data_IF_961313125387
#
_entry.id   IF_961313125387
#
_cell.length_a   1.000
_cell.length_b   1.000
_cell.length_c   1.000
_cell.angle_alpha   90.00
_cell.angle_beta   90.00
_cell.angle_gamma   90.00
#
_symmetry.space_group_name_H-M   'P 1'
#
loop_
_entity.id
_entity.type
_entity.pdbx_description
1 polymer ?
#
# COMPACT_ATOMS: atom_id res chain seq x y z
N UNK A 1 -25.99 4.06 1.06
CA UNK A 1 -25.26 2.81 1.29
C UNK A 1 -24.27 2.74 2.03
N UNK A 2 -24.21 2.21 3.27
CA UNK A 2 -22.99 2.07 4.66
C UNK A 2 -22.67 0.51 4.15
N UNK A 3 -22.22 -0.24 3.26
CA UNK A 3 -21.77 -1.71 3.13
C UNK A 3 -20.38 -1.54 3.07
N UNK A 4 -20.06 -0.84 2.14
CA UNK A 4 -18.79 -0.55 1.31
C UNK A 4 -17.50 0.13 2.50
N UNK A 5 -17.88 0.91 3.09
CA UNK A 5 -17.30 1.60 4.07
C UNK A 5 -16.97 0.78 5.68
N UNK A 6 -17.57 -0.20 5.97
CA UNK A 6 -17.72 -1.33 6.67
C UNK A 6 -16.54 -2.35 6.45
N UNK A 7 -16.83 -2.80 4.67
CA UNK A 7 -15.49 -3.73 4.19
C UNK A 7 -14.43 -3.12 4.49
N UNK A 8 -14.25 -1.48 4.25
CA UNK A 8 -12.75 -1.37 4.05
C UNK A 8 -12.29 -1.30 5.33
N UNK A 9 -12.75 -1.09 6.71
CA UNK A 9 -12.65 -1.79 8.11
C UNK A 9 -12.28 -3.05 8.54
N UNK A 10 -13.11 -3.86 8.19
CA UNK A 10 -12.97 -5.39 7.94
C UNK A 10 -12.11 -6.09 7.14
N UNK A 11 -11.56 -5.40 6.54
CA UNK A 11 -10.96 -6.51 5.19
C UNK A 11 -9.38 -5.50 5.29
N UNK A 12 -8.83 -4.20 5.63
CA UNK A 12 -7.72 -3.25 5.68
C UNK A 12 -7.15 -4.05 7.55
N UNK A 13 -8.49 -4.18 8.43
CA UNK A 13 -8.04 -4.67 9.20
C UNK A 13 -8.42 -6.33 9.52
N UNK A 14 -8.80 -7.40 8.05
CA UNK A 14 -8.49 -8.43 8.04
C UNK A 14 -6.88 -8.71 7.68
N UNK A 15 -6.71 -7.96 6.60
CA UNK A 15 -5.03 -8.15 5.91
C UNK A 15 -4.09 -7.75 7.26
N UNK A 16 -4.35 -7.02 8.23
CA UNK A 16 -3.57 -6.52 9.65
C UNK A 16 -3.55 -8.00 10.84
N UNK A 17 -4.83 -8.24 10.52
CA UNK A 17 -5.77 -9.01 11.75
C UNK A 17 -5.80 -10.57 11.50
N UNK A 18 -5.30 -11.09 10.33
CA UNK A 18 -5.11 -12.30 10.33
C UNK A 18 -3.86 -12.86 10.83
N UNK A 19 -4.05 -13.09 12.17
CA UNK A 19 -2.74 -13.74 13.51
C UNK A 19 -1.28 -13.35 13.04
N UNK A 20 -0.43 -12.53 12.59
CA UNK A 20 0.43 -12.42 12.42
C UNK A 20 1.32 -11.02 13.07
N UNK A 21 0.70 -10.72 13.79
CA UNK A 21 1.17 -9.49 14.66
C UNK A 21 2.60 -10.30 15.49
N UNK A 22 2.43 -11.73 15.44
CA UNK A 22 3.55 -12.24 15.89
C UNK A 22 4.55 -12.65 15.14
N UNK A 23 4.72 -12.50 13.66
CA UNK A 23 5.31 -13.44 12.98
C UNK A 23 5.11 -12.21 11.88
N UNK A 24 5.63 -11.17 11.73
CA UNK A 24 5.85 -10.08 10.32
C UNK A 24 7.72 -10.17 10.42
N UNK A 25 8.50 -10.26 9.60
CA UNK A 25 9.83 -10.27 9.79
C UNK A 25 10.25 -8.75 10.26
N UNK A 26 10.92 -8.50 10.79
CA UNK A 26 11.68 -7.45 11.40
C UNK A 26 11.92 -6.64 10.23
N UNK A 27 11.49 -5.43 9.68
CA UNK A 27 12.28 -4.74 8.82
C UNK A 27 11.83 -5.17 7.49
N UNK A 28 10.68 -5.46 6.72
CA UNK A 28 10.00 -5.82 5.62
C UNK A 28 9.11 -4.71 4.89
N UNK A 29 9.11 -3.59 5.06
CA UNK A 29 8.48 -2.27 4.82
C UNK A 29 8.03 -2.54 3.18
N UNK A 30 8.68 -3.44 2.12
CA UNK A 30 8.16 -4.20 0.89
C UNK A 30 7.01 -5.00 1.26
N UNK A 31 6.44 -5.35 2.52
CA UNK A 31 5.51 -6.36 2.52
C UNK A 31 4.37 -5.54 3.00
N UNK A 32 4.35 -4.38 3.29
CA UNK A 32 3.62 -3.04 3.94
C UNK A 32 2.74 -2.63 2.72
N UNK A 33 1.55 -2.63 2.39
CA UNK A 33 1.07 -2.03 1.20
C UNK A 33 0.99 -0.19 1.53
N UNK A 34 0.95 0.12 2.92
CA UNK A 34 0.98 0.95 3.48
C UNK A 34 2.59 2.14 2.69
N UNK A 35 3.38 1.45 2.95
CA UNK A 35 4.93 1.59 2.66
C UNK A 35 5.31 1.57 1.55
N UNK A 36 4.47 0.55 0.81
CA UNK A 36 5.56 0.19 -0.73
C UNK A 36 4.54 0.94 -2.07
N UNK A 37 3.42 1.16 -1.07
CA UNK A 37 2.15 2.03 -2.34
C UNK A 37 1.71 3.12 -2.03
N UNK A 38 0.97 3.47 -1.26
CA UNK A 38 0.14 4.50 -0.66
C UNK A 38 1.09 5.24 -0.16
N UNK A 39 2.12 5.69 0.64
CA UNK A 39 3.13 6.64 0.62
C UNK A 39 3.47 7.28 -0.28
N UNK A 40 3.98 6.06 -1.49
CA UNK A 40 4.65 6.78 -3.03
C UNK A 40 3.56 7.59 -3.57
N UNK A 41 2.38 7.08 -3.70
CA UNK A 41 1.12 7.24 -3.87
C UNK A 41 0.57 8.60 -3.56
N UNK A 42 -0.03 9.12 -2.38
CA UNK A 42 0.03 10.46 -2.10
C UNK A 42 0.93 11.63 -2.11
N UNK A 43 2.71 10.63 -1.94
CA UNK A 43 3.27 11.62 -1.89
C UNK A 43 3.54 12.09 -3.76
N UNK A 44 3.30 11.65 -4.76
CA UNK A 44 3.21 11.89 -6.01
C UNK A 44 2.09 12.98 -6.58
N UNK A 45 0.76 12.10 -5.53
CA UNK A 45 -0.54 12.82 -6.16
C UNK A 45 -0.71 14.51 -5.57
N UNK A 46 -0.44 14.20 -4.16
CA UNK A 46 -0.90 15.59 -3.18
C UNK A 46 0.55 16.53 -3.34
N UNK A 47 1.45 16.01 -3.54
CA UNK A 47 2.46 17.46 -3.89
C UNK A 47 2.89 17.56 -5.51
N UNK A 48 2.17 16.89 -6.17
CA UNK A 48 1.69 17.49 -7.99
C UNK A 48 1.66 19.38 -8.05
N UNK A 49 1.35 19.46 -6.71
CA UNK A 49 1.14 21.25 -6.87
C UNK A 49 1.25 21.57 -5.79
N UNK A 50 1.86 22.63 -5.90
CA UNK A 50 2.10 23.39 -4.69
C UNK A 50 0.56 23.87 -3.51
N UNK A 51 0.90 23.23 -2.08
CA UNK A 51 0.20 23.39 -1.28
C UNK A 51 0.16 24.53 -0.34
N UNK A 52 -0.96 25.32 -0.01
CA UNK A 52 -0.53 26.98 0.41
C UNK A 52 -0.67 27.01 2.05
N UNK A 53 -1.05 25.87 2.53
CA UNK A 53 -1.75 26.05 3.81
C UNK A 53 -2.10 24.38 4.55
N UNK A 54 -2.00 23.93 6.04
CA UNK A 54 -2.17 22.57 5.88
C UNK A 54 -3.80 22.05 6.01
N UNK A 55 -4.81 22.96 6.02
CA UNK A 55 -6.14 22.23 5.97
C UNK A 55 -6.46 22.01 4.15
N UNK A 56 -5.62 22.66 3.49
CA UNK A 56 -5.54 22.40 2.28
C UNK A 56 -4.97 20.93 1.77
N UNK A 57 -3.59 20.44 2.12
CA UNK A 57 -3.00 19.47 2.58
C UNK A 57 -3.68 18.56 2.92
N UNK A 58 -4.26 18.50 4.60
CA UNK A 58 -5.47 17.30 5.12
C UNK A 58 -6.74 16.96 3.68
N UNK A 59 -6.91 17.74 3.02
CA UNK A 59 -8.36 18.15 2.22
C UNK A 59 -7.62 17.22 0.81
N UNK A 60 -6.54 17.15 0.29
CA UNK A 60 -6.05 16.84 -0.78
C UNK A 60 -5.78 15.47 -0.47
N UNK A 61 -5.24 15.15 0.91
CA UNK A 61 -4.80 13.77 1.80
C UNK A 61 -6.47 12.72 1.31
N UNK A 62 -7.25 13.48 1.97
CA UNK A 62 -8.43 12.72 2.14
C UNK A 62 -9.29 12.46 0.71
N UNK A 63 -9.14 13.32 0.04
CA UNK A 63 -10.07 13.19 -1.30
C UNK A 63 -9.25 12.38 -2.52
N UNK A 64 -7.89 12.33 -2.16
CA UNK A 64 -7.40 11.27 -2.92
C UNK A 64 -7.60 9.54 -2.06
N UNK A 65 -7.59 9.79 -1.13
CA UNK A 65 -8.01 7.99 -0.42
C UNK A 65 -9.18 8.07 -0.62
N UNK A 66 -10.19 8.97 -0.41
CA UNK A 66 -11.68 8.58 -0.90
C UNK A 66 -12.01 8.08 -2.58
N UNK A 67 -10.80 8.47 -3.68
CA UNK A 67 -10.80 8.38 -4.60
C UNK A 67 -10.49 6.74 -4.67
N UNK A 68 -9.32 6.62 -3.99
CA UNK A 68 -9.14 5.06 -4.46
C UNK A 68 -10.20 4.25 -5.56
N UNK A 69 -9.95 3.67 -5.74
CA UNK A 69 -11.01 2.64 -6.63
C UNK A 69 -10.65 1.48 -6.56
N UNK A 70 -11.78 0.35 -5.79
CA UNK A 70 -11.50 -1.23 -5.56
C UNK A 70 -10.75 -1.57 -6.38
N UNK A 71 -10.65 -1.05 -8.11
CA UNK A 71 -9.51 -1.92 -8.71
C UNK A 71 -8.78 -1.69 -8.45
N UNK A 72 -8.00 -0.44 -8.24
CA UNK A 72 -7.01 -0.05 -7.60
C UNK A 72 -6.36 -0.48 -6.10
N UNK A 73 -7.28 -0.86 -5.41
CA UNK A 73 -7.04 -1.73 -4.09
C UNK A 73 -6.64 -3.43 -4.45
N UNK A 74 -7.43 -3.86 -5.59
CA UNK A 74 -7.11 -5.11 -5.88
C UNK A 74 -6.01 -5.33 -6.61
N UNK A 75 -4.96 -4.39 -7.32
CA UNK A 75 -3.87 -4.10 -7.83
C UNK A 75 -2.75 -4.09 -6.94
N UNK A 76 -3.35 -3.57 -5.69
CA UNK A 76 -2.25 -3.24 -4.74
C UNK A 76 -2.35 -4.84 -3.97
N UNK A 77 -3.12 -5.48 -3.84
CA UNK A 77 -3.18 -6.95 -3.23
C UNK A 77 -2.86 -7.56 -4.08
N UNK A 78 -3.00 -7.74 -5.71
CA UNK A 78 -1.94 -8.34 -6.28
C UNK A 78 -0.81 -8.28 -6.43
N UNK A 79 -0.29 -7.08 -5.52
CA UNK A 79 1.18 -7.18 -6.18
C UNK A 79 1.70 -7.22 -4.69
N UNK A 80 0.96 -7.28 -3.68
CA UNK A 80 1.34 -7.85 -2.34
C UNK A 80 2.03 -9.48 -2.21
N UNK A 81 0.78 -9.97 -3.23
CA UNK A 81 1.06 -11.62 -3.22
C UNK A 81 2.30 -11.65 -4.05
N UNK A 82 2.16 -10.56 -4.91
CA UNK A 82 3.43 -11.21 -6.01
C UNK A 82 5.08 -10.85 -5.25
N UNK A 83 4.76 -9.71 -4.46
CA UNK A 83 5.94 -9.76 -3.32
C UNK A 83 6.52 -10.53 -2.37
N UNK A 84 5.31 -11.16 -1.90
CA UNK A 84 5.29 -12.30 -0.77
C UNK A 84 6.16 -13.50 -1.72
N UNK A 85 5.29 -14.15 -2.74
CA UNK A 85 5.74 -14.96 -3.70
C UNK A 85 8.01 -14.84 -4.12
N UNK A 86 7.95 -13.72 -4.45
CA UNK A 86 9.03 -13.42 -4.37
C UNK A 86 10.18 -13.46 -3.53
N UNK A 87 9.63 -13.10 -2.40
CA UNK A 87 10.42 -13.30 -1.02
C UNK A 87 10.81 -14.27 -0.66
N UNK A 88 10.04 -15.18 -0.76
CA UNK A 88 9.71 -17.04 -0.80
C UNK A 88 11.05 -17.46 -1.61
N UNK A 89 10.43 -17.04 -2.86
CA UNK A 89 11.63 -17.45 -3.79
C UNK A 89 13.45 -17.22 -3.95
N UNK A 90 13.01 -15.81 -3.07
CA UNK A 90 14.04 -15.08 -2.78
C UNK A 90 15.06 -15.90 -1.21
N UNK A 91 14.34 -17.07 -0.36
CA UNK A 91 14.89 -17.50 0.72
C UNK A 91 14.49 -16.60 1.58
N UNK A 92 13.44 -15.72 1.55
CA UNK A 92 13.12 -14.89 2.90
C UNK A 92 14.37 -13.28 2.57
N UNK A 93 15.15 -13.28 1.84
CA UNK A 93 16.02 -12.17 1.60
C UNK A 93 14.82 -10.98 0.86
N UNK A 94 15.77 -9.88 1.02
CA UNK A 94 15.36 -8.29 0.25
C UNK A 94 15.20 -8.85 -0.68
N UNK A 95 13.64 -8.08 -1.41
CA UNK A 95 13.43 -8.09 -3.16
C UNK A 95 13.71 -6.92 -3.88
N UNK A 96 13.98 -5.37 -3.04
CA UNK A 96 14.17 -4.27 -3.65
C UNK A 96 15.10 -4.29 -4.94
N UNK A 97 16.58 -5.07 -5.30
CA UNK A 97 17.32 -5.55 -6.15
C UNK A 97 16.34 -6.31 -7.64
N UNK A 98 15.63 -6.81 -7.18
CA UNK A 98 14.57 -7.82 -8.33
C UNK A 98 13.66 -6.63 -8.65
N UNK A 99 12.89 -6.07 -7.70
CA UNK A 99 11.57 -4.91 -8.43
C UNK A 99 12.20 -3.98 -9.31
N UNK A 100 13.62 -3.50 -9.14
CA UNK A 100 14.12 -2.56 -9.44
C UNK A 100 14.41 -3.31 -10.88
N UNK A 101 14.70 -4.39 -11.41
CA UNK A 101 15.09 -4.53 -12.38
C UNK A 101 13.76 -4.97 -13.84
N UNK A 102 12.66 -5.32 -13.05
CA UNK A 102 10.95 -4.87 -13.94
C UNK A 102 10.85 -3.97 -14.08
N UNK A 103 11.16 -2.49 -13.79
CA UNK A 103 10.73 -0.91 -14.15
C UNK A 103 11.22 -0.72 -15.12
N UNK A 104 12.54 -1.40 -16.06
CA UNK A 104 14.11 -1.06 -16.92
C UNK A 104 13.40 -2.15 -18.29
N UNK A 105 12.24 -2.73 -18.03
CA UNK A 105 11.77 -3.44 -19.54
C UNK A 105 10.19 -2.91 -20.07
#
# INVERSE_FOLDING_TARGET
MPETAIIFGRTVLKLVNIGYVKAWPSRSPDLNPCDFWLWGYLKDVVFSTPIAHLAELKARIAQHILNVTPETLRSVVEHAVSRFQLIAENSGQHIEHVLHQSREI
#
